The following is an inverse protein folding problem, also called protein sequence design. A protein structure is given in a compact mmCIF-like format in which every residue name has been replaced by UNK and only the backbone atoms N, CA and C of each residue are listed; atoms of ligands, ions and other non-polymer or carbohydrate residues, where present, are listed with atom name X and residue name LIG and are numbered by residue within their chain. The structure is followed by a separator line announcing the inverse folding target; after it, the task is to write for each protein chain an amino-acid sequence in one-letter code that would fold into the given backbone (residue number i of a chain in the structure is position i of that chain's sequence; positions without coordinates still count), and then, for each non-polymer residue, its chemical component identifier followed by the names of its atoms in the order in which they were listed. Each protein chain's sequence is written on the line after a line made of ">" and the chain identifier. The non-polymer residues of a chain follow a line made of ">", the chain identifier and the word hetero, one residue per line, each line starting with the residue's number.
data_IF_777402162736
#
_entry.id   IF_777402162736
#
_cell.length_a   1.000
_cell.length_b   1.000
_cell.length_c   1.000
_cell.angle_alpha   90.00
_cell.angle_beta   90.00
_cell.angle_gamma   90.00
#
_symmetry.space_group_name_H-M   'P 1'
#
loop_
_entity.id
_entity.type
_entity.pdbx_description
1 polymer ?
#
# COMPACT_ATOMS: atom_id res chain seq x y z
N UNK A 1 -8.02 -10.01 -7.63
CA UNK A 1 -7.13 -10.71 -7.56
C UNK A 1 -6.52 -10.10 -6.27
N UNK A 2 -5.49 -11.14 -5.49
CA UNK A 2 -5.16 -10.72 -4.12
C UNK A 2 -3.45 -11.27 -4.32
N UNK A 3 -2.84 -10.34 -3.38
CA UNK A 3 -1.33 -10.22 -3.04
C UNK A 3 -0.48 -10.41 -2.04
N UNK A 4 0.23 -10.67 -1.82
CA UNK A 4 0.77 -10.77 -0.07
C UNK A 4 2.23 -10.29 -0.40
N UNK A 5 3.05 -9.73 0.30
CA UNK A 5 4.12 -9.27 0.43
C UNK A 5 4.75 -8.61 1.79
N UNK A 6 6.18 -8.48 2.08
CA UNK A 6 6.09 -7.70 3.66
C UNK A 6 7.77 -6.89 3.13
N UNK A 7 7.02 -5.56 4.28
CA UNK A 7 8.11 -4.91 3.98
C UNK A 7 9.30 -5.14 5.70
N UNK A 8 10.14 -5.18 5.91
CA UNK A 8 11.42 -5.10 7.06
C UNK A 8 11.80 -3.74 7.40
N UNK A 9 11.43 -4.09 8.73
CA UNK A 9 11.74 -2.88 9.36
C UNK A 9 12.91 -3.30 10.08
N UNK A 10 14.07 -2.39 10.69
CA UNK A 10 15.54 -2.59 11.46
C UNK A 10 15.59 -1.65 11.85
N UNK A 11 15.77 -1.38 12.65
CA UNK A 11 15.69 -0.08 13.99
C UNK A 11 16.17 -0.45 15.23
N UNK A 12 16.77 0.50 15.94
CA UNK A 12 17.06 -0.20 17.60
C UNK A 12 15.98 -0.99 18.21
N UNK A 13 16.46 -1.79 19.31
CA UNK A 13 15.80 -2.96 19.75
C UNK A 13 14.91 -2.33 20.42
N UNK A 14 13.66 -2.64 20.70
CA UNK A 14 12.88 -1.82 21.74
C UNK A 14 12.25 -0.60 21.44
N UNK A 15 12.75 0.21 20.40
CA UNK A 15 11.74 0.87 19.62
C UNK A 15 10.52 1.25 19.24
N UNK A 16 9.69 1.32 19.09
CA UNK A 16 8.24 1.51 18.58
C UNK A 16 8.57 2.05 17.04
N UNK A 17 7.57 1.95 15.75
CA UNK A 17 7.93 2.58 15.28
C UNK A 17 6.29 2.49 14.11
N UNK A 18 6.31 3.35 13.02
CA UNK A 18 5.04 3.13 12.22
C UNK A 18 5.26 3.54 10.75
N UNK A 19 4.43 2.79 10.31
CA UNK A 19 4.60 3.27 8.62
C UNK A 19 4.00 3.39 7.81
N UNK A 20 3.88 4.54 7.39
CA UNK A 20 3.06 5.36 6.22
C UNK A 20 3.04 4.95 5.17
N UNK A 21 2.36 4.74 4.62
CA UNK A 21 2.75 4.72 2.36
C UNK A 21 1.81 5.95 2.16
N UNK A 22 2.73 6.11 1.07
CA UNK A 22 1.70 7.46 0.16
C UNK A 22 0.86 7.40 -0.54
N UNK A 23 0.18 8.20 -0.92
CA UNK A 23 -1.28 7.94 -2.36
C UNK A 23 -0.52 7.36 -2.89
N UNK A 24 0.92 7.30 -3.54
CA UNK A 24 0.93 6.80 -4.95
C UNK A 24 0.51 8.09 -6.03
N UNK A 25 0.32 7.65 -7.45
CA UNK A 25 0.42 8.57 -8.27
C UNK A 25 -1.02 9.26 -8.23
N UNK A 26 -1.93 8.32 -8.00
CA UNK A 26 -3.54 9.69 -7.92
C UNK A 26 -3.65 10.17 -6.61
N UNK A 27 -2.31 10.51 -5.89
CA UNK A 27 -3.31 11.03 -4.60
C UNK A 27 -3.55 10.83 -3.26
N UNK A 28 -5.03 9.59 -4.03
CA UNK A 28 -5.50 9.21 -2.29
C UNK A 28 -5.07 7.98 -2.12
N UNK A 29 -4.87 7.66 -0.85
CA UNK A 29 -4.35 5.86 -0.50
C UNK A 29 -5.73 5.53 -0.33
N UNK A 30 -6.60 6.19 -0.02
CA UNK A 30 -8.14 5.27 0.79
C UNK A 30 -8.60 4.51 -0.76
N UNK A 31 -8.49 5.57 -1.94
CA UNK A 31 -8.89 4.89 -3.31
C UNK A 31 -7.84 5.07 -4.50
N UNK A 32 -6.61 4.22 -4.11
CA UNK A 32 -5.87 3.85 -4.63
C UNK A 32 -5.88 3.55 -6.27
N UNK A 33 -5.23 3.94 -6.57
CA UNK A 33 -4.72 3.19 -8.41
C UNK A 33 -3.52 3.49 -8.97
N UNK A 34 -3.30 2.25 -9.57
CA UNK A 34 -2.37 2.01 -10.70
C UNK A 34 -2.83 3.06 -11.97
N UNK A 35 -1.27 3.18 -12.81
CA UNK A 35 -1.69 4.03 -14.08
C UNK A 35 -1.43 2.95 -14.90
N UNK A 36 -1.98 3.48 -16.49
CA UNK A 36 -1.30 2.38 -17.27
C UNK A 36 -0.11 2.96 -17.67
N UNK A 37 1.13 1.83 -18.15
CA UNK A 37 2.15 2.37 -18.35
C UNK A 37 1.60 3.13 -20.12
N UNK A 38 2.58 4.61 -20.06
CA UNK A 38 2.03 5.20 -21.68
C UNK A 38 0.79 5.95 -21.64
N UNK A 39 0.26 6.17 -20.16
CA UNK A 39 -1.11 6.83 -20.17
C UNK A 39 -2.23 6.34 -20.88
N UNK A 40 -3.45 7.06 -20.62
CA UNK A 40 -4.94 5.83 -21.32
C UNK A 40 -6.05 6.93 -20.83
N UNK A 41 -5.99 8.25 -20.45
CA UNK A 41 -7.58 8.73 -20.03
C UNK A 41 -8.27 8.16 -19.26
N UNK A 42 -9.69 7.88 -19.70
CA UNK A 42 -10.87 7.47 -19.38
C UNK A 42 -10.94 5.91 -19.55
N UNK A 43 -10.13 4.94 -18.50
CA UNK A 43 -9.97 3.24 -18.80
C UNK A 43 -8.46 3.29 -18.70
N UNK A 44 -7.57 4.33 -18.43
CA UNK A 44 -6.14 4.15 -18.06
C UNK A 44 -5.53 3.89 -16.73
N UNK A 45 -6.57 3.48 -15.86
CA UNK A 45 -6.35 3.54 -14.74
C UNK A 45 -7.23 1.66 -13.78
N UNK A 46 -6.19 1.26 -12.97
CA UNK A 46 -6.94 0.25 -12.36
C UNK A 46 -7.04 0.51 -10.93
N UNK A 47 -7.90 0.79 -10.10
CA UNK A 47 -7.83 0.33 -8.82
C UNK A 47 -7.65 -0.56 -8.29
N UNK A 48 -7.21 -0.21 -7.05
CA UNK A 48 -5.95 -1.40 -5.88
C UNK A 48 -6.00 -0.70 -4.82
N UNK A 49 -5.40 -1.70 -3.92
CA UNK A 49 -5.63 -1.38 -2.43
C UNK A 49 -4.49 -2.01 -1.30
N UNK A 50 -3.86 -1.66 -1.06
CA UNK A 50 -2.60 -2.34 0.32
C UNK A 50 -3.23 -2.17 1.61
N UNK A 51 -3.66 -3.32 2.36
CA UNK A 51 -3.59 -3.40 3.56
C UNK A 51 -2.63 -3.66 4.35
N UNK A 52 -3.13 -3.67 5.88
CA UNK A 52 -2.27 -4.12 6.97
C UNK A 52 -2.77 -5.40 7.52
N UNK A 53 -3.73 -5.98 6.95
CA UNK A 53 -4.68 -7.61 7.66
C UNK A 53 -5.21 -7.99 6.66
N UNK A 54 -4.71 -9.42 6.91
CA UNK A 54 -5.38 -10.44 5.60
C UNK A 54 -6.80 -10.38 5.21
N UNK A 55 -7.86 -9.89 6.04
CA UNK A 55 -9.43 -9.46 5.78
C UNK A 55 -9.37 -8.84 5.20
N UNK A 56 -7.97 -7.79 4.58
CA UNK A 56 -8.47 -6.75 3.62
C UNK A 56 -9.20 -5.66 4.08
N UNK A 57 -9.03 -5.16 5.48
CA UNK A 57 -10.14 -4.70 5.83
C UNK A 57 -9.38 -2.98 6.41
N UNK A 58 -8.40 -2.92 6.83
CA UNK A 58 -7.57 -1.81 7.02
C UNK A 58 -6.52 -1.10 6.10
N UNK A 59 -7.36 -0.52 5.18
CA UNK A 59 -6.41 0.23 4.09
C UNK A 59 -5.11 1.28 5.02
N UNK A 60 -3.76 0.87 4.10
CA UNK A 60 -2.74 1.14 4.54
C UNK A 60 -2.35 2.63 3.32
N UNK A 61 -2.34 3.71 4.22
CA UNK A 61 -1.77 4.48 4.14
C UNK A 61 -0.99 5.77 4.92
N UNK A 62 -1.54 7.09 5.49
CA UNK A 62 -0.76 7.98 6.18
C UNK A 62 -1.68 8.06 7.22
N UNK A 63 -2.98 7.65 7.70
CA UNK A 63 -3.38 8.23 9.14
C UNK A 63 -4.95 8.77 8.77
N UNK A 64 -4.88 9.62 6.95
CA UNK A 64 -5.73 10.49 6.44
C UNK A 64 -6.89 9.86 5.86
N UNK A 65 -8.09 10.43 5.29
CA UNK A 65 -9.15 9.97 5.00
C UNK A 65 -9.33 8.31 4.85
N UNK A 66 -9.35 8.15 6.84
CA UNK A 66 -10.10 6.71 7.10
C UNK A 66 -8.77 5.83 6.80
N UNK A 67 -7.47 6.29 6.37
CA UNK A 67 -6.36 4.72 5.87
C UNK A 67 -5.60 4.41 7.20
N UNK A 68 -5.17 3.63 7.74
CA UNK A 68 -4.35 2.95 8.74
C UNK A 68 -2.67 2.77 8.61
N UNK A 69 -1.76 3.07 9.23
CA UNK A 69 -0.36 3.23 9.49
C UNK A 69 -0.22 1.95 10.43
N UNK A 70 0.81 1.30 9.55
CA UNK A 70 1.61 -0.38 10.54
C UNK A 70 1.59 0.48 11.53
N UNK A 71 1.54 -0.33 12.41
CA UNK A 71 2.60 -0.03 13.88
C UNK A 71 3.19 -1.40 14.71
N UNK A 72 4.30 -1.07 15.13
CA UNK A 72 4.93 -2.13 15.42
C UNK A 72 6.05 -1.95 16.83
N UNK A 73 6.90 -2.39 16.87
CA UNK A 73 8.19 -2.48 18.11
C UNK A 73 9.06 -3.74 17.30
N UNK A 74 10.20 -3.07 17.68
CA UNK A 74 11.41 -3.89 17.02
C UNK A 74 11.63 -4.73 17.93
N UNK A 75 11.63 -6.15 17.85
CA UNK A 75 11.70 -7.20 19.01
C UNK A 75 13.30 -7.83 18.78
N UNK A 76 13.61 -8.12 17.85
CA UNK A 76 14.69 -8.98 17.30
C UNK A 76 15.49 -7.52 15.59
N UNK A 77 16.79 -7.92 15.38
CA UNK A 77 17.43 -7.09 14.39
C UNK A 77 16.58 -6.83 13.23
N UNK A 78 15.45 -7.34 12.97
CA UNK A 78 14.38 -7.23 11.78
C UNK A 78 13.07 -7.91 11.93
N UNK A 79 12.04 -6.80 11.53
CA UNK A 79 10.60 -7.18 12.44
C UNK A 79 9.63 -7.06 10.68
N UNK A 80 9.39 -8.37 10.28
CA UNK A 80 8.48 -8.71 8.54
C UNK A 80 7.34 -7.81 9.14
N UNK A 81 6.83 -7.14 7.91
CA UNK A 81 5.56 -6.29 8.29
C UNK A 81 5.12 -6.55 6.78
N UNK A 82 3.82 -7.47 7.05
CA UNK A 82 3.17 -7.90 6.04
C UNK A 82 1.97 -7.37 5.53
N UNK A 83 2.21 -7.03 4.02
CA UNK A 83 1.51 -6.04 3.10
C UNK A 83 0.32 -7.11 2.45
N UNK A 84 -0.85 -6.29 2.80
CA UNK A 84 -1.73 -7.51 1.24
C UNK A 84 -2.31 -6.80 0.41
N UNK A 85 -2.05 -6.86 -0.50
CA UNK A 85 -2.46 -5.81 -1.94
C UNK A 85 -3.51 -6.62 -2.55
N UNK A 86 -4.68 -5.87 -3.16
CA UNK A 86 -6.23 -5.74 -3.58
C UNK A 86 -6.15 -5.53 -5.00
N UNK A 87 -6.59 -6.53 -5.55
CA UNK A 87 -7.30 -5.63 -6.93
C UNK A 87 -8.44 -6.38 -7.38
N UNK A 88 -9.47 -5.23 -6.63
CA UNK A 88 -11.21 -5.72 -6.83
C UNK A 88 -11.68 -5.72 -8.34
N UNK A 89 -12.53 -6.57 -8.25
CA UNK A 89 -13.68 -6.57 -9.75
C UNK A 89 -13.92 -5.36 -10.15
N UNK A 90 -13.57 -5.27 -11.53
CA UNK A 90 -14.13 -3.32 -11.82
C UNK A 90 -14.54 -3.79 -13.58
N UNK A 91 -15.21 -2.82 -13.97
CA UNK A 91 -14.99 -2.52 -15.56
C UNK A 91 -13.61 -2.74 -16.63
N UNK A 92 -13.54 -3.52 -17.43
CA UNK A 92 -12.55 -4.01 -18.34
C UNK A 92 -11.62 -2.69 -18.16
N UNK A 93 -10.72 -2.46 -18.03
CA UNK A 93 -9.51 -0.98 -17.90
C UNK A 93 -8.90 -1.45 -19.49
N UNK A 94 -8.38 -0.48 -20.42
CA UNK A 94 -7.94 -0.69 -21.21
C UNK A 94 -6.25 -1.71 -21.65
N UNK A 95 -6.59 -2.17 -22.28
CA UNK A 95 -5.48 -3.44 -22.29
C UNK A 95 -4.04 -2.48 -22.44
N UNK A 96 -3.30 -3.14 -21.33
CA UNK A 96 -1.86 -2.63 -20.92
C UNK A 96 -1.32 -2.95 -19.54
N UNK A 97 0.26 -2.45 -19.60
CA UNK A 97 0.43 -2.97 -17.95
C UNK A 97 -0.14 -1.81 -17.38
N UNK A 98 -0.40 -2.10 -15.89
CA UNK A 98 -0.27 -0.96 -15.38
C UNK A 98 0.57 -1.14 -13.81
N UNK A 99 1.07 0.38 -13.37
CA UNK A 99 1.94 0.50 -12.25
C UNK A 99 1.65 1.34 -11.26
N UNK A 100 1.83 1.34 -10.14
CA UNK A 100 2.58 2.87 -9.04
C UNK A 100 3.63 2.85 -8.50
N UNK A 101 4.10 3.30 -7.91
CA UNK A 101 5.12 3.86 -6.95
C UNK A 101 4.92 4.44 -5.20
N UNK A 102 5.00 3.52 -4.54
CA UNK A 102 4.42 3.47 -2.85
C UNK A 102 5.85 3.61 -2.38
N UNK A 103 5.54 5.20 -1.84
CA UNK A 103 6.90 5.13 -0.96
C UNK A 103 6.20 4.80 0.37
N UNK A 104 6.75 3.94 1.17
CA UNK A 104 7.07 3.98 2.70
C UNK A 104 7.64 4.48 3.88
N UNK A 105 7.33 5.37 4.20
CA UNK A 105 7.75 6.35 5.18
C UNK A 105 7.79 5.07 7.04
N UNK A 106 9.25 5.22 7.09
CA UNK A 106 9.01 4.45 8.41
C UNK A 106 9.29 5.98 9.52
N UNK A 107 9.54 6.10 11.06
CA UNK A 107 9.17 6.92 11.97
C UNK A 107 9.54 5.97 13.16
N UNK A 108 9.73 6.92 14.02
CA UNK A 108 10.33 6.15 15.92
C UNK A 108 9.60 7.16 16.76
#
# INVERSE_FOLDING_TARGET
>A
MSASGAITARCTNGDAFRIALSSGSNGDAAARQMQRVGGGGAGGAVNDQLYTDSAETSAWGNGNSGTTMATGRVTANAVPIKVYGLVPAQSTPMPGNYSDTITATISF
#
